data_IF_517479535451
#
_entry.id   IF_517479535451
#
_cell.length_a   1.000
_cell.length_b   1.000
_cell.length_c   1.000
_cell.angle_alpha   90.00
_cell.angle_beta   90.00
_cell.angle_gamma   90.00
#
_symmetry.space_group_name_H-M   'P 1'
#
loop_
_entity.id
_entity.type
_entity.pdbx_description
1 polymer ?
#
# COMPACT_ATOMS: atom_id res chain seq x y z
N UNK A 1 16.63 -2.40 9.16
CA UNK A 1 15.79 -2.43 7.94
C UNK A 1 14.57 -3.13 7.78
N UNK A 2 14.68 -4.41 8.24
CA UNK A 2 12.96 -5.09 8.49
C UNK A 2 12.23 -4.23 9.56
N UNK A 3 12.15 -3.89 10.83
CA UNK A 3 11.73 -3.26 11.35
C UNK A 3 10.98 -1.71 10.63
N UNK A 4 12.21 -1.19 10.22
CA UNK A 4 11.29 -0.03 9.26
C UNK A 4 10.44 -0.06 8.29
N UNK A 5 10.41 -1.25 7.63
CA UNK A 5 9.79 -1.66 6.68
C UNK A 5 8.51 -2.63 7.53
N UNK A 6 8.31 -3.55 8.85
CA UNK A 6 7.97 -3.47 9.17
C UNK A 6 6.18 -2.49 9.71
N UNK A 7 7.27 -1.30 10.22
CA UNK A 7 6.63 -0.45 10.93
C UNK A 7 5.60 0.73 9.65
N UNK A 8 6.56 0.66 8.51
CA UNK A 8 5.76 1.33 7.77
C UNK A 8 4.21 0.77 6.80
N UNK A 9 4.43 -0.78 7.17
CA UNK A 9 3.50 -1.82 6.31
C UNK A 9 2.57 -1.34 7.37
N UNK A 10 2.69 -1.32 9.40
CA UNK A 10 1.70 -1.03 9.61
C UNK A 10 0.89 -0.04 9.92
N UNK A 11 1.83 1.29 9.47
CA UNK A 11 0.89 2.55 9.18
C UNK A 11 0.40 2.29 7.67
N UNK A 12 0.41 1.50 7.02
CA UNK A 12 -0.04 1.53 5.61
C UNK A 12 -1.73 0.28 6.43
N UNK A 13 -1.64 -0.25 6.99
CA UNK A 13 -2.73 -1.22 7.92
C UNK A 13 -3.86 0.08 8.55
N UNK A 14 -3.00 0.81 9.25
CA UNK A 14 -4.38 1.69 9.68
C UNK A 14 -4.95 2.63 8.90
N UNK A 15 -3.44 3.10 7.64
CA UNK A 15 -4.54 3.97 6.82
C UNK A 15 -5.61 3.27 6.10
N UNK A 16 -5.33 1.86 6.02
CA UNK A 16 -6.05 1.05 5.01
C UNK A 16 -7.64 0.90 6.27
N UNK A 17 -6.97 1.09 7.33
CA UNK A 17 -8.35 0.52 8.40
C UNK A 17 -9.37 1.66 8.32
N UNK A 18 -8.68 3.18 8.49
CA UNK A 18 -9.20 4.49 8.42
C UNK A 18 -10.43 4.38 6.69
N UNK A 19 -9.66 4.06 5.73
CA UNK A 19 -10.51 4.16 4.53
C UNK A 19 -11.62 2.95 4.41
N UNK A 20 -11.47 2.36 4.92
CA UNK A 20 -12.87 1.06 4.86
C UNK A 20 -13.52 1.49 5.90
N UNK A 21 -13.30 2.02 7.11
CA UNK A 21 -14.60 3.22 7.90
C UNK A 21 -15.03 3.64 7.00
N UNK A 22 -14.32 5.08 6.24
CA UNK A 22 -15.39 5.79 4.99
C UNK A 22 -15.94 4.59 4.15
N UNK A 23 -15.72 3.75 3.45
CA UNK A 23 -16.28 2.15 2.77
C UNK A 23 -18.24 2.59 3.64
N UNK A 24 -18.02 2.53 5.00
CA UNK A 24 -19.18 1.77 5.58
C UNK A 24 -20.02 2.94 6.07
N UNK A 25 -19.38 4.10 6.46
CA UNK A 25 -19.91 5.02 7.34
C UNK A 25 -20.72 6.19 5.80
N UNK A 26 -21.84 6.56 6.74
CA UNK A 26 -22.49 7.45 5.38
C UNK A 26 -22.66 8.75 6.56
N UNK A 27 -22.21 9.41 7.03
CA UNK A 27 -22.05 10.50 7.82
C UNK A 27 -20.94 11.62 6.75
N UNK A 28 -20.42 12.56 7.69
CA UNK A 28 -20.02 13.67 7.15
C UNK A 28 -18.37 12.99 7.46
N UNK A 29 -17.38 13.15 6.35
CA UNK A 29 -16.10 12.15 6.37
C UNK A 29 -15.14 13.41 6.86
N UNK A 30 -14.24 12.82 7.22
CA UNK A 30 -13.02 13.71 7.87
C UNK A 30 -12.21 14.14 6.70
N UNK A 31 -12.27 13.27 5.60
CA UNK A 31 -11.41 13.69 4.43
C UNK A 31 -12.03 14.07 3.43
N UNK A 32 -12.97 14.46 3.57
CA UNK A 32 -14.13 15.36 2.42
C UNK A 32 -13.52 16.80 2.55
N UNK A 33 -12.13 17.34 1.50
CA UNK A 33 -11.73 18.81 1.84
C UNK A 33 -12.87 19.73 1.01
N UNK A 34 -12.71 18.85 -0.04
CA UNK A 34 -13.35 20.13 -0.86
C UNK A 34 -13.98 19.23 -2.33
N UNK A 35 -14.57 19.26 -3.48
CA UNK A 35 -14.71 18.57 -4.65
C UNK A 35 -13.96 17.73 -5.23
N UNK A 36 -12.50 18.02 -4.58
CA UNK A 36 -11.43 17.40 -5.69
C UNK A 36 -10.77 16.26 -4.86
N UNK A 37 -11.03 16.25 -3.60
CA UNK A 37 -10.51 15.76 -2.23
C UNK A 37 -12.52 15.42 -1.61
N UNK A 38 -12.12 14.29 -1.85
CA UNK A 38 -13.31 13.19 -1.08
C UNK A 38 -13.23 11.93 -1.06
N UNK A 39 -13.20 11.24 0.26
CA UNK A 39 -12.78 10.04 0.22
C UNK A 39 -13.92 9.38 0.44
N UNK A 40 -15.00 10.02 0.66
CA UNK A 40 -16.24 9.22 0.37
C UNK A 40 -16.91 8.84 -0.57
N UNK A 41 -16.79 9.37 -1.97
CA UNK A 41 -16.60 9.34 -3.50
C UNK A 41 -16.12 8.73 -3.74
N UNK A 42 -15.23 8.58 -3.29
CA UNK A 42 -13.86 7.32 -3.83
C UNK A 42 -14.20 5.92 -3.27
N UNK A 43 -14.55 5.73 -1.86
CA UNK A 43 -15.06 4.49 -1.40
C UNK A 43 -16.31 4.10 -1.62
N UNK A 44 -17.05 4.99 -1.98
CA UNK A 44 -18.37 4.80 -2.00
C UNK A 44 -18.82 4.33 -3.69
N UNK A 45 -17.52 4.39 -4.40
CA UNK A 45 -17.63 4.02 -5.78
C UNK A 45 -17.34 2.61 -6.11
N UNK A 46 -18.53 2.63 -7.34
CA UNK A 46 -18.26 0.83 -7.95
C UNK A 46 -16.28 0.11 -8.00
N UNK A 47 -15.84 1.12 -7.88
CA UNK A 47 -14.59 0.67 -8.36
C UNK A 47 -14.18 0.40 -6.68
N UNK A 48 -14.24 0.81 -5.45
CA UNK A 48 -14.33 0.63 -4.49
C UNK A 48 -14.54 -0.88 -3.73
N UNK A 49 -14.74 -1.56 -4.65
CA UNK A 49 -15.18 -3.15 -4.62
C UNK A 49 -14.72 -4.26 -5.65
N UNK A 50 -14.12 -5.10 -4.98
CA UNK A 50 -13.79 -6.11 -6.53
C UNK A 50 -13.87 -7.24 -5.70
N UNK A 51 -15.05 -7.96 -7.08
CA UNK A 51 -15.91 -9.37 -5.91
C UNK A 51 -16.58 -9.35 -5.04
N UNK A 52 -17.03 -8.09 -4.69
CA UNK A 52 -17.68 -8.13 -3.52
C UNK A 52 -17.09 -7.94 -2.36
N UNK A 53 -15.90 -7.38 -2.38
CA UNK A 53 -14.68 -7.28 -1.31
C UNK A 53 -14.58 -5.96 -0.63
N UNK A 54 -14.25 -5.03 -0.11
CA UNK A 54 -14.03 -3.42 -0.68
C UNK A 54 -12.40 -3.64 -0.50
N UNK A 55 -11.87 -2.22 -1.30
CA UNK A 55 -10.81 -2.72 -1.76
C UNK A 55 -9.67 -2.28 -0.39
N UNK A 56 -10.27 -1.15 0.48
CA UNK A 56 -9.86 -1.54 1.77
C UNK A 56 -8.99 -2.42 2.75
N UNK A 57 -10.05 -3.44 2.80
CA UNK A 57 -10.06 -4.28 3.14
C UNK A 57 -9.09 -5.35 2.40
N UNK A 58 -8.87 -5.67 1.13
CA UNK A 58 -7.76 -6.21 0.39
C UNK A 58 -6.11 -5.29 0.86
N UNK A 59 -6.66 -4.60 1.08
CA UNK A 59 -5.11 -3.34 1.69
C UNK A 59 -4.58 -3.92 3.28
N UNK A 60 -5.57 -4.15 4.01
CA UNK A 60 -5.25 -4.54 5.34
C UNK A 60 -4.82 -5.29 5.12
N UNK A 61 -5.24 -6.63 4.17
CA UNK A 61 -4.51 -7.97 4.20
C UNK A 61 -3.08 -8.03 4.05
N UNK A 62 -2.93 -7.12 2.61
CA UNK A 62 -1.68 -7.18 1.53
C UNK A 62 -0.43 -6.17 2.51
N UNK A 63 -1.02 -5.14 3.57
CA UNK A 63 -0.12 -4.81 4.39
C UNK A 63 0.35 -5.78 5.59
N UNK A 64 -0.36 -6.45 6.04
CA UNK A 64 -0.23 -7.43 6.76
C UNK A 64 0.76 -8.26 6.44
N UNK A 65 0.64 -8.81 4.87
CA UNK A 65 1.40 -9.79 4.71
C UNK A 65 2.99 -8.90 4.14
N UNK A 66 2.63 -7.96 3.93
CA UNK A 66 4.19 -7.15 4.13
C UNK A 66 5.01 -7.26 5.05
N UNK A 67 4.26 -7.10 6.18
CA UNK A 67 4.45 -6.87 7.50
C UNK A 67 5.20 -8.43 8.61
N UNK A 68 4.38 -9.55 8.08
CA UNK A 68 5.05 -10.96 7.61
C UNK A 68 6.42 -11.10 7.34
N UNK A 69 6.29 -11.08 5.58
CA UNK A 69 7.31 -11.39 5.33
C UNK A 69 8.43 -10.32 5.78
N UNK A 70 8.65 -9.15 5.86
CA UNK A 70 9.26 -8.17 6.22
C UNK A 70 10.37 -8.82 7.72
N UNK A 71 9.41 -9.40 8.87
CA UNK A 71 9.71 -10.38 10.11
C UNK A 71 10.37 -11.65 9.74
N UNK A 72 9.77 -11.89 9.43
CA UNK A 72 10.61 -13.44 7.88
C UNK A 72 11.50 -13.62 7.61
N UNK A 73 12.03 -12.18 7.15
CA UNK A 73 13.21 -11.75 6.25
C UNK A 73 13.05 -12.50 4.59
N UNK A 74 12.12 -12.65 4.36
CA UNK A 74 11.59 -13.36 3.11
C UNK A 74 11.80 -11.90 1.92
N UNK A 75 12.99 -11.89 1.74
CA UNK A 75 13.41 -10.29 1.08
C UNK A 75 12.74 -10.46 -0.67
N UNK A 76 12.91 -11.72 -1.02
CA UNK A 76 12.65 -12.00 -2.70
C UNK A 76 10.99 -11.45 -2.58
N UNK A 77 10.55 -12.65 -1.46
CA UNK A 77 8.60 -12.27 -1.93
C UNK A 77 8.13 -10.87 -1.34
N UNK A 78 9.26 -10.27 -0.44
CA UNK A 78 8.93 -8.99 -0.21
C UNK A 78 8.83 -7.87 -0.92
N UNK A 79 10.08 -8.19 -2.21
CA UNK A 79 10.02 -6.89 -2.61
C UNK A 79 8.65 -7.22 -4.57
N UNK A 80 8.68 -8.98 -4.24
CA UNK A 80 7.87 -8.96 -5.33
C UNK A 80 6.29 -8.72 -4.92
N UNK A 81 6.27 -8.90 -3.67
CA UNK A 81 4.65 -8.17 -2.89
C UNK A 81 4.58 -6.90 -3.04
N UNK A 82 5.72 -6.19 -3.10
CA UNK A 82 5.63 -4.86 -2.53
C UNK A 82 5.12 -4.22 -4.02
N UNK A 83 5.85 -4.58 -5.07
CA UNK A 83 5.62 -4.20 -6.55
C UNK A 83 4.22 -4.67 -7.22
N UNK A 84 3.56 -5.93 -7.04
CA UNK A 84 2.25 -6.09 -6.99
C UNK A 84 1.65 -4.90 -6.33
N UNK A 85 2.06 -4.79 -5.21
CA UNK A 85 0.93 -3.79 -4.50
C UNK A 85 1.07 -2.69 -4.85
N UNK A 86 2.13 -1.99 -5.52
CA UNK A 86 2.39 -0.67 -6.01
C UNK A 86 2.03 -1.08 -7.31
N UNK A 87 1.72 -1.67 -8.42
CA UNK A 87 0.87 -1.83 -9.59
C UNK A 87 -0.12 -1.65 -8.94
N UNK A 88 -0.71 -2.32 -8.30
CA UNK A 88 -2.64 -2.50 -7.73
C UNK A 88 -2.66 -0.93 -6.92
N UNK A 89 -2.04 -0.16 -6.53
CA UNK A 89 -2.08 1.08 -6.09
C UNK A 89 -2.04 1.95 -7.18
N UNK A 90 -1.29 1.84 -7.89
CA UNK A 90 -1.40 2.59 -9.56
C UNK A 90 -2.25 2.56 -10.33
N UNK A 91 -2.54 1.68 -10.14
CA UNK A 91 -4.30 1.16 -11.30
C UNK A 91 -5.08 2.00 -10.71
N UNK A 92 -4.96 2.14 -8.92
CA UNK A 92 -6.74 2.45 -8.49
C UNK A 92 -6.60 4.38 -8.75
N UNK A 93 -5.10 4.56 -8.58
CA UNK A 93 -4.87 5.92 -9.03
C UNK A 93 -5.24 6.49 -9.94
N UNK A 94 -5.29 5.53 -10.99
CA UNK A 94 -5.22 5.91 -12.71
C UNK A 94 -6.92 5.72 -12.26
N UNK A 95 -7.59 5.11 -12.09
CA UNK A 95 -9.25 5.18 -11.78
C UNK A 95 -9.74 6.50 -11.20
N UNK A 96 -8.92 6.63 -10.19
CA UNK A 96 -9.44 8.17 -9.49
C UNK A 96 -9.36 9.20 -10.46
N UNK A 97 -8.57 9.61 -10.79
CA UNK A 97 -7.79 10.73 -11.65
C UNK A 97 -8.63 10.86 -12.91
N UNK A 98 -8.64 9.92 -13.66
CA UNK A 98 -9.21 9.54 -14.90
C UNK A 98 -10.60 9.23 -14.95
N UNK A 99 -11.36 8.68 -14.50
CA UNK A 99 -12.62 8.42 -14.16
C UNK A 99 -13.87 9.16 -13.05
N UNK A 100 -12.67 8.82 -11.82
CA UNK A 100 -13.93 9.59 -10.95
C UNK A 100 -13.36 10.98 -10.96
N UNK A 101 -12.18 11.57 -11.33
CA UNK A 101 -11.61 12.95 -10.66
C UNK A 101 -12.05 13.33 -10.11
N UNK A 102 -11.72 12.93 -8.57
CA UNK A 102 -12.03 12.65 -7.38
C UNK A 102 -10.66 12.05 -6.24
N UNK A 103 -9.95 12.97 -5.71
CA UNK A 103 -8.84 11.74 -4.65
C UNK A 103 -8.91 11.66 -3.67
N UNK A 104 -8.78 10.46 -2.94
CA UNK A 104 -9.30 9.86 -1.99
C UNK A 104 -7.50 10.68 -1.29
N UNK A 105 -7.85 11.17 -0.26
CA UNK A 105 -6.44 11.60 0.54
C UNK A 105 -5.62 10.20 1.20
N UNK A 106 -6.84 9.07 1.73
CA UNK A 106 -5.96 8.07 2.90
C UNK A 106 -5.38 7.21 1.41
N UNK A 107 -6.01 6.45 0.06
CA UNK A 107 -5.53 6.13 -0.85
C UNK A 107 -3.81 7.17 -1.35
N UNK A 108 -3.99 8.39 -1.86
CA UNK A 108 -2.99 8.73 -1.55
C UNK A 108 -1.75 8.32 -0.50
N UNK A 109 -1.85 8.37 0.55
CA UNK A 109 -1.16 8.35 1.53
C UNK A 109 -0.65 7.01 1.51
N UNK A 110 -1.85 5.82 1.02
CA UNK A 110 -1.08 4.43 1.07
C UNK A 110 -0.66 4.19 -0.01
N UNK A 111 -0.56 4.96 -1.32
CA UNK A 111 0.29 4.66 -2.59
C UNK A 111 1.86 5.65 -1.95
N UNK A 112 1.77 6.19 -1.45
CA UNK A 112 3.46 6.77 -1.00
C UNK A 112 3.72 5.50 0.14
N UNK A 113 3.07 5.22 0.75
CA UNK A 113 3.59 4.03 1.65
C UNK A 113 4.03 2.78 1.15
N UNK A 114 3.14 2.33 -0.22
CA UNK A 114 3.46 1.24 -0.68
C UNK A 114 4.55 1.39 -1.81
N UNK A 115 5.35 2.98 -1.97
CA UNK A 115 6.01 3.44 -2.94
C UNK A 115 7.26 3.47 -2.21
N UNK A 116 7.38 3.66 -0.88
CA UNK A 116 8.44 3.68 0.00
C UNK A 116 9.11 2.29 -0.01
N UNK A 117 7.70 1.14 0.43
CA UNK A 117 7.92 -0.25 0.87
C UNK A 117 8.58 -0.75 0.01
N UNK A 118 7.94 -0.84 -1.51
CA UNK A 118 8.93 -0.79 -2.83
C UNK A 118 10.34 -0.47 -2.60
N UNK A 119 10.52 0.72 -2.52
CA UNK A 119 11.89 1.22 -3.04
C UNK A 119 13.09 0.27 -1.40
N UNK A 120 12.65 0.59 -0.79
CA UNK A 120 13.26 0.34 0.52
C UNK A 120 13.35 -1.75 0.34
N UNK A 121 12.43 -2.28 0.02
CA UNK A 121 12.52 -3.51 -0.35
C UNK A 121 13.48 -4.27 -1.34
N UNK A 122 13.17 -3.38 -2.70
CA UNK A 122 14.30 -3.71 -3.01
C UNK A 122 15.85 -3.33 -2.98
N UNK A 123 15.81 -1.88 -2.03
CA UNK A 123 17.41 -1.41 -1.71
C UNK A 123 17.59 -2.77 -0.49
N UNK A 124 17.04 -3.33 0.28
CA UNK A 124 17.18 -4.26 0.90
C UNK A 124 17.50 -5.60 0.41
N UNK A 125 17.10 -6.18 -0.55
CA UNK A 125 17.65 -7.18 -1.68
C UNK A 125 18.61 -6.98 -2.45
N UNK A 126 19.00 -5.74 -3.02
CA UNK A 126 19.88 -5.66 -3.74
C UNK A 126 21.25 -5.61 -2.45
N UNK A 127 21.46 -5.07 -1.62
CA UNK A 127 22.34 -4.98 -0.68
C UNK A 127 22.41 -5.98 -0.04
N UNK A 128 21.71 -7.39 0.50
CA UNK A 128 21.97 -8.87 0.43
C UNK A 128 22.59 -9.40 -0.67
N UNK A 129 22.28 -9.28 -1.73
CA UNK A 129 23.31 -10.01 -3.38
C UNK A 129 24.59 -9.61 -3.13
N UNK A 130 24.40 -7.82 -3.06
CA UNK A 130 25.69 -7.58 -3.05
C UNK A 130 26.81 -7.85 -1.87
N UNK A 131 26.06 -8.20 -0.79
CA UNK A 131 27.33 -8.85 0.35
C UNK A 131 27.17 -10.33 0.09
N UNK A 132 27.08 -11.23 -0.27
CA UNK A 132 26.82 -12.48 -0.80
C UNK A 132 27.99 -12.30 -2.02
N UNK A 133 27.94 -11.74 -2.95
CA UNK A 133 28.60 -11.74 -4.03
C UNK A 133 30.04 -11.53 -3.98
N UNK A 134 30.17 -9.96 -2.40
CA UNK A 134 31.84 -10.16 -2.00
C UNK A 134 32.02 -11.16 -1.09
N UNK A 135 31.26 -12.18 -0.50
CA UNK A 135 31.68 -12.97 0.64
C UNK A 135 32.52 -13.96 -0.79
N UNK A 136 31.85 -14.57 -2.12
CA UNK A 136 32.30 -15.45 -2.78
C UNK A 136 33.16 -14.96 -3.46
N UNK A 137 33.34 -13.68 -3.52
CA UNK A 137 34.85 -13.50 -3.86
C UNK A 137 36.16 -13.37 -3.49
N UNK A 138 36.06 -13.21 -2.09
CA UNK A 138 37.00 -13.63 -1.04
C UNK A 138 37.24 -14.68 -0.70
N UNK A 139 36.54 -16.24 -0.54
CA UNK A 139 36.81 -17.38 -0.30
C UNK A 139 37.52 -18.25 -2.01
#
# INVERSE_FOLDING_TARGET
MRYLIALLALAGVVVSILALRVHYDTGTEPCSINEKWDCGIVNHSPYAVIAGIPVASIGIVGYLLLTSMAMTRQRGLLAIAAMLGLGFALYLTHIEKSILQVWCLYCVISQGIIALLTLLSLSWLAADKLAKRRAQKQA
#
